data_IF_274378571179
#
_entry.id   IF_274378571179
#
_cell.length_a   1.000
_cell.length_b   1.000
_cell.length_c   1.000
_cell.angle_alpha   90.00
_cell.angle_beta   90.00
_cell.angle_gamma   90.00
#
_symmetry.space_group_name_H-M   'P 1'
#
loop_
_entity.id
_entity.type
_entity.pdbx_description
1 polymer ?
#
# COMPACT_ATOMS: atom_id res chain seq x y z
N UNK A 1 -5.09 -11.37 5.98
CA UNK A 1 -3.93 -10.56 5.89
C UNK A 1 -3.76 -9.47 6.91
N UNK A 2 -2.78 -9.51 7.52
CA UNK A 2 -2.72 -8.76 8.70
C UNK A 2 -1.40 -7.43 7.90
N UNK A 3 -2.37 -6.30 6.90
CA UNK A 3 -1.43 -5.23 6.61
C UNK A 3 -0.64 -4.50 8.06
N UNK A 4 0.76 -4.28 7.42
CA UNK A 4 1.50 -3.53 8.07
C UNK A 4 2.32 -2.38 7.58
N UNK A 5 2.27 -1.28 8.16
CA UNK A 5 3.40 0.20 7.51
C UNK A 5 4.47 -0.63 7.31
N UNK A 6 5.18 -0.36 6.05
CA UNK A 6 5.98 -0.54 5.75
C UNK A 6 6.21 -1.60 4.80
N UNK A 7 5.18 -2.69 5.06
CA UNK A 7 4.58 -3.73 3.97
C UNK A 7 4.65 -2.83 2.21
N UNK A 8 5.20 -3.42 1.47
CA UNK A 8 5.18 -3.37 -0.17
C UNK A 8 3.85 -3.87 -0.78
N UNK A 9 3.12 -3.28 -1.49
CA UNK A 9 1.58 -4.03 -1.97
C UNK A 9 1.51 -3.26 -3.31
N UNK A 10 0.71 -3.85 -4.17
CA UNK A 10 -0.04 -4.12 -5.05
C UNK A 10 -1.47 -3.48 -5.48
N UNK A 11 -1.72 -2.51 -5.90
CA UNK A 11 -3.43 -2.11 -5.98
C UNK A 11 -4.20 -2.89 -7.23
N UNK A 12 -5.47 -3.23 -6.81
CA UNK A 12 -6.23 -4.02 -7.77
C UNK A 12 -6.12 -3.28 -9.38
N UNK A 13 -6.42 -1.45 -9.14
CA UNK A 13 -6.97 -0.84 -10.49
C UNK A 13 -5.22 -0.45 -10.93
N UNK A 14 -4.47 -0.81 -10.26
CA UNK A 14 -2.68 -0.38 -10.74
C UNK A 14 -1.68 -1.45 -10.39
N UNK A 15 -0.94 -1.84 -11.31
CA UNK A 15 0.01 -2.69 -11.07
C UNK A 15 0.97 -2.40 -10.61
N UNK A 16 1.47 -0.84 -10.12
CA UNK A 16 2.28 -0.51 -9.77
C UNK A 16 2.41 -0.61 -8.29
N UNK A 17 4.21 -0.49 -7.54
CA UNK A 17 4.07 -0.94 -6.28
C UNK A 17 3.91 0.02 -5.37
N UNK A 18 3.61 -0.02 -4.33
CA UNK A 18 3.01 0.92 -3.37
C UNK A 18 3.83 0.39 -1.97
N UNK A 19 4.36 1.13 -1.16
CA UNK A 19 4.46 1.31 0.49
C UNK A 19 3.39 2.02 1.44
N UNK A 20 3.12 1.18 1.79
CA UNK A 20 2.27 1.22 3.40
C UNK A 20 2.87 2.26 4.12
N UNK A 21 1.96 3.40 4.51
CA UNK A 21 2.78 4.71 5.02
C UNK A 21 1.54 4.67 6.94
N UNK A 22 0.71 4.26 6.89
CA UNK A 22 -0.19 4.10 8.08
C UNK A 22 -1.32 3.41 7.79
N UNK A 23 -2.28 3.00 8.64
CA UNK A 23 -2.92 1.97 8.20
C UNK A 23 -4.27 2.41 8.73
N UNK A 24 -5.27 3.03 8.95
CA UNK A 24 -6.81 3.10 9.50
C UNK A 24 -7.82 1.66 9.75
N UNK A 25 -7.53 0.83 10.40
CA UNK A 25 -8.52 -0.19 10.60
C UNK A 25 -9.93 -0.19 10.91
N UNK A 26 -9.84 1.71 11.43
CA UNK A 26 -11.40 1.77 11.89
C UNK A 26 -12.03 2.33 10.56
N UNK A 27 -11.92 2.71 9.35
CA UNK A 27 -12.41 3.02 8.15
C UNK A 27 -11.95 2.68 7.11
N UNK A 28 -11.36 1.70 7.28
CA UNK A 28 -10.84 0.50 5.80
C UNK A 28 -10.35 1.01 5.07
N UNK A 29 -9.22 2.28 5.66
CA UNK A 29 -8.15 2.05 4.90
C UNK A 29 -6.57 2.46 4.66
N UNK A 30 -6.30 2.61 4.19
CA UNK A 30 -4.74 2.63 4.35
C UNK A 30 -4.08 4.01 3.18
N UNK A 31 -3.07 4.64 4.06
CA UNK A 31 -2.01 5.63 3.28
C UNK A 31 -0.54 5.01 2.49
N UNK A 32 -0.77 4.87 1.10
CA UNK A 32 0.14 4.22 0.51
C UNK A 32 0.90 5.42 -0.22
N UNK A 33 2.25 5.26 -0.69
CA UNK A 33 3.26 6.40 -1.70
C UNK A 33 3.64 5.19 -2.70
N UNK A 34 4.18 5.18 -3.95
CA UNK A 34 4.82 4.67 -5.00
C UNK A 34 6.17 4.56 -3.94
N UNK A 35 6.56 2.81 -4.78
CA UNK A 35 7.83 2.39 -4.56
C UNK A 35 8.45 1.40 -5.78
N UNK A 36 9.64 1.75 -6.12
CA UNK A 36 10.57 2.49 -5.34
C UNK A 36 10.67 4.12 -5.32
N UNK A 37 11.15 4.56 -4.44
CA UNK A 37 11.19 6.23 -4.02
C UNK A 37 11.88 6.99 -5.22
N UNK A 38 10.83 7.59 -5.99
CA UNK A 38 11.48 8.61 -6.77
C UNK A 38 12.06 9.72 -6.43
N UNK A 39 13.38 10.23 -6.83
CA UNK A 39 14.20 11.34 -6.53
C UNK A 39 13.56 12.45 -5.92
N UNK A 40 12.39 12.61 -6.21
CA UNK A 40 11.88 13.78 -5.54
C UNK A 40 10.59 13.52 -4.48
N UNK A 41 10.78 11.97 -3.72
CA UNK A 41 9.86 11.67 -2.80
C UNK A 41 8.61 11.54 -4.13
N UNK A 42 7.99 10.31 -3.02
CA UNK A 42 6.40 9.76 -3.77
C UNK A 42 5.51 10.57 -2.97
N UNK A 43 4.15 11.05 -3.16
CA UNK A 43 3.37 11.23 -2.77
C UNK A 43 2.42 10.30 -1.82
N UNK A 44 2.00 10.87 -1.05
CA UNK A 44 1.12 9.50 -0.08
C UNK A 44 -0.08 10.20 -0.43
N UNK A 45 -0.74 9.03 -0.79
CA UNK A 45 -2.30 8.52 -1.30
C UNK A 45 -2.98 8.01 -0.15
N UNK A 46 -4.28 8.14 0.15
CA UNK A 46 -5.11 6.87 0.77
C UNK A 46 -6.07 6.26 -0.51
N UNK A 47 -5.86 5.03 0.25
CA UNK A 47 -6.77 3.74 -0.31
C UNK A 47 -7.57 3.03 0.27
N UNK A 48 -8.51 2.53 -0.25
CA UNK A 48 -9.20 1.81 0.39
C UNK A 48 -8.48 0.13 0.66
N UNK A 49 -8.38 -0.45 2.03
CA UNK A 49 -8.36 -1.51 2.13
C UNK A 49 -8.95 -2.85 0.81
N UNK A 50 -9.63 -2.90 0.48
CA UNK A 50 -10.38 -3.43 -0.48
C UNK A 50 -9.52 -3.31 -1.70
N UNK A 51 -8.98 -2.26 -2.23
CA UNK A 51 -8.31 -2.36 -3.56
C UNK A 51 -6.91 -3.21 -3.23
N UNK A 52 -6.55 -3.46 -1.92
CA UNK A 52 -5.14 -3.94 -1.91
C UNK A 52 -4.88 -5.63 -2.70
N UNK A 53 -4.13 -5.99 -3.43
CA UNK A 53 -3.45 -6.96 -3.77
C UNK A 53 -2.21 -7.55 -2.61
N UNK A 54 -2.63 -8.56 -1.64
CA UNK A 54 -1.92 -9.05 -0.63
C UNK A 54 -1.18 -10.04 -1.98
N UNK A 55 -0.24 -9.92 -2.27
CA UNK A 55 0.87 -10.43 -2.71
C UNK A 55 1.44 -11.51 -1.15
N UNK A 56 0.70 -13.03 -1.33
CA UNK A 56 0.74 -14.09 -0.22
C UNK A 56 2.71 -14.22 -0.89
N UNK A 57 3.72 -13.73 0.14
CA UNK A 57 5.04 -14.04 0.19
C UNK A 57 4.74 -15.19 0.48
N UNK A 58 4.65 -16.58 -0.24
CA UNK A 58 5.09 -17.79 0.08
C UNK A 58 6.59 -17.74 0.58
N UNK A 59 6.70 -18.38 2.27
CA UNK A 59 7.54 -18.38 2.51
C UNK A 59 7.68 -19.56 1.91
#
# INVERSE_FOLDING_TARGET
MSLHQGDCIRLHSNNGLFQVIGIDGDHDRCWVRQWPLEPKGSPVFEVPLDQIHSESRAD
#
